data_IF_469335414700
#
_entry.id   IF_469335414700
#
_cell.length_a   1.000
_cell.length_b   1.000
_cell.length_c   1.000
_cell.angle_alpha   90.00
_cell.angle_beta   90.00
_cell.angle_gamma   90.00
#
_symmetry.space_group_name_H-M   'P 1'
#
loop_
_entity.id
_entity.type
_entity.pdbx_description
1 polymer ?
#
# COMPACT_ATOMS: atom_id res chain seq x y z
N UNK A 1 -7.39 14.17 -19.80
CA UNK A 1 -8.38 14.17 -18.15
C UNK A 1 -6.82 14.15 -17.69
N UNK A 2 -6.84 14.68 -16.54
CA UNK A 2 -5.61 14.41 -15.61
C UNK A 2 -5.52 13.10 -14.64
N UNK A 3 -4.52 12.14 -14.79
CA UNK A 3 -4.48 11.02 -14.04
C UNK A 3 -3.89 11.00 -12.92
N UNK A 4 -3.67 11.91 -11.86
CA UNK A 4 -3.48 12.12 -10.60
C UNK A 4 -3.84 11.24 -9.91
N UNK A 5 -3.27 10.94 -8.50
CA UNK A 5 -3.71 9.93 -7.13
C UNK A 5 -3.56 11.46 -6.59
N UNK A 6 -5.08 11.34 -5.04
CA UNK A 6 -4.95 12.31 -4.62
C UNK A 6 -5.47 11.85 -3.02
N UNK A 7 -4.73 12.19 -2.36
CA UNK A 7 -5.59 11.94 -0.61
C UNK A 7 -5.22 12.95 0.40
N UNK A 8 -5.02 12.06 1.67
CA UNK A 8 -5.46 12.95 2.63
C UNK A 8 -4.25 11.98 3.92
N UNK A 9 -3.18 13.13 4.54
CA UNK A 9 -2.65 12.58 5.53
C UNK A 9 -3.66 12.88 7.09
N UNK A 10 -3.65 11.97 7.58
CA UNK A 10 -3.88 12.48 8.94
C UNK A 10 -2.60 12.86 10.05
N UNK A 11 -2.01 14.02 10.37
CA UNK A 11 -1.49 14.66 11.33
C UNK A 11 -1.93 14.89 12.30
N UNK A 12 -2.42 14.09 13.46
CA UNK A 12 -3.12 13.42 14.65
C UNK A 12 -4.17 13.63 14.34
N UNK A 13 -5.01 13.77 15.48
CA UNK A 13 -6.68 13.97 15.51
C UNK A 13 -7.50 14.64 15.04
N UNK A 14 -8.35 14.69 13.94
CA UNK A 14 -9.21 15.19 13.11
C UNK A 14 -8.25 16.38 11.89
N UNK A 15 -7.42 16.30 11.89
CA UNK A 15 -6.24 17.18 11.29
C UNK A 15 -5.73 16.37 9.73
N UNK A 16 -6.32 16.67 9.05
CA UNK A 16 -6.33 16.06 7.15
C UNK A 16 -5.39 17.05 6.74
N UNK A 17 -4.35 16.59 6.08
CA UNK A 17 -3.05 17.53 5.41
C UNK A 17 -3.64 16.90 3.62
N UNK A 18 -3.90 17.71 2.77
CA UNK A 18 -4.12 17.34 1.27
C UNK A 18 -2.94 16.63 1.04
N UNK A 19 -2.66 15.99 -0.07
CA UNK A 19 -1.74 15.26 -0.82
C UNK A 19 -2.19 14.40 -2.06
N UNK A 20 -1.13 15.31 -3.46
CA UNK A 20 -1.67 14.68 -4.35
C UNK A 20 -0.41 14.38 -5.55
N UNK A 21 -0.25 13.44 -6.67
CA UNK A 21 1.11 13.32 -7.49
C UNK A 21 1.26 14.30 -7.84
N UNK A 22 2.45 14.57 -7.90
CA UNK A 22 3.41 15.55 -9.12
C UNK A 22 2.50 15.82 -10.15
N UNK A 23 3.09 14.58 -10.96
CA UNK A 23 2.51 14.37 -12.58
C UNK A 23 1.37 13.13 -12.65
N UNK A 24 1.03 13.52 -13.70
CA UNK A 24 0.31 12.42 -14.15
C UNK A 24 0.91 10.71 -13.95
N UNK A 25 0.08 10.22 -13.97
CA UNK A 25 0.26 8.60 -14.05
C UNK A 25 1.72 8.32 -12.84
N UNK A 26 1.67 8.97 -11.75
CA UNK A 26 2.60 9.09 -11.01
C UNK A 26 1.89 8.70 -9.77
N UNK A 27 2.80 7.85 -8.38
CA UNK A 27 2.54 8.14 -7.34
C UNK A 27 2.75 9.45 -6.33
N UNK A 28 2.06 9.59 -5.06
CA UNK A 28 1.97 10.35 -3.85
C UNK A 28 3.77 9.81 -3.88
N UNK A 29 4.61 10.90 -3.87
CA UNK A 29 6.04 11.01 -3.05
C UNK A 29 6.48 11.27 -2.45
N UNK A 30 5.32 12.19 -2.26
CA UNK A 30 6.13 13.80 -0.86
C UNK A 30 4.93 13.93 0.14
N UNK A 31 4.83 12.78 1.33
CA UNK A 31 4.11 12.62 1.86
C UNK A 31 4.67 13.24 3.41
N UNK A 32 4.38 14.12 3.99
CA UNK A 32 4.55 14.94 4.98
C UNK A 32 3.95 14.22 6.20
N UNK A 33 5.13 13.99 7.19
CA UNK A 33 4.91 12.49 8.01
C UNK A 33 5.63 13.97 9.76
N UNK A 34 5.37 13.97 10.57
CA UNK A 34 5.22 14.69 11.46
C UNK A 34 5.11 13.45 13.18
N UNK A 35 5.45 13.91 14.42
CA UNK A 35 5.41 13.18 14.97
C UNK A 35 4.08 12.64 15.86
N UNK A 36 2.84 12.99 15.09
CA UNK A 36 1.66 12.90 15.45
C UNK A 36 0.93 12.29 14.62
N UNK A 37 1.35 12.08 13.08
CA UNK A 37 1.13 11.39 12.08
C UNK A 37 1.03 10.13 11.97
N UNK A 38 -0.36 9.43 11.53
CA UNK A 38 -0.54 7.98 11.86
C UNK A 38 -1.20 7.46 10.61
N UNK A 39 -1.98 7.99 9.43
CA UNK A 39 -1.67 7.74 8.50
C UNK A 39 -2.21 8.57 7.15
N UNK A 40 -2.61 7.52 6.10
CA UNK A 40 -3.02 8.56 4.16
C UNK A 40 -4.11 7.04 3.96
N UNK A 41 -4.75 8.30 3.51
CA UNK A 41 -5.59 7.58 2.45
C UNK A 41 -5.37 8.12 1.02
N UNK A 42 -5.26 7.65 -0.37
CA UNK A 42 -5.35 8.21 -1.48
C UNK A 42 -5.67 7.19 -2.37
N UNK A 43 -6.18 7.64 -3.78
CA UNK A 43 -7.08 7.26 -4.93
C UNK A 43 -5.88 6.28 -6.07
N UNK A 44 -6.17 5.29 -6.50
CA UNK A 44 -5.44 4.60 -7.71
C UNK A 44 -6.84 5.06 -8.97
N UNK A 45 -5.82 6.01 -10.19
CA UNK A 45 -6.84 5.90 -11.20
C UNK A 45 -6.79 4.44 -11.89
N UNK A 46 -7.79 4.50 -12.72
CA UNK A 46 -8.06 3.43 -13.77
C UNK A 46 -7.29 2.97 -14.64
N UNK A 47 -7.12 2.00 -15.29
CA UNK A 47 -6.21 1.89 -16.56
C UNK A 47 -6.50 2.52 -17.81
N UNK A 48 -5.64 2.89 -18.45
CA UNK A 48 -5.88 4.21 -19.02
C UNK A 48 -4.89 3.95 -20.86
N UNK A 49 -5.56 4.40 -21.56
CA UNK A 49 -4.56 4.34 -22.83
C UNK A 49 -3.07 4.39 -22.92
N UNK A 50 -2.58 3.72 -23.27
CA UNK A 50 -0.92 3.93 -23.43
C UNK A 50 -0.42 4.30 -24.78
N UNK A 51 -1.54 5.00 -25.74
CA UNK A 51 -0.99 5.62 -27.06
C UNK A 51 -0.85 4.78 -28.02
N UNK A 52 -0.92 3.54 -28.01
CA UNK A 52 -0.74 2.45 -29.36
C UNK A 52 -2.25 2.00 -29.34
N UNK A 53 -2.33 1.33 -31.10
CA UNK A 53 -4.07 0.65 -30.82
C UNK A 53 -3.45 -1.21 -31.49
N UNK A 54 -4.72 -1.65 -31.59
CA UNK A 54 -4.80 -2.91 -31.70
C UNK A 54 -4.79 -3.01 -33.48
N UNK A 55 -4.87 -4.27 -33.89
CA UNK A 55 -4.65 -4.37 -35.73
C UNK A 55 -6.52 -3.79 -36.05
N UNK A 56 -7.02 -3.66 -34.75
CA UNK A 56 -8.90 -3.28 -35.31
C UNK A 56 -9.00 -1.66 -34.75
N UNK A 57 -7.84 -1.09 -34.67
CA UNK A 57 -8.52 0.31 -34.38
C UNK A 57 -8.58 0.41 -32.83
N UNK A 58 -8.64 -0.57 -31.84
CA UNK A 58 -8.94 -0.66 -30.38
C UNK A 58 -7.73 0.09 -29.17
N UNK A 59 -7.96 1.42 -28.69
CA UNK A 59 -6.77 1.40 -28.42
C UNK A 59 -6.31 0.88 -26.68
N UNK A 60 -5.06 0.41 -27.28
CA UNK A 60 -4.31 -0.62 -25.93
C UNK A 60 -4.52 -0.07 -24.67
N UNK A 61 -4.29 -0.56 -23.66
CA UNK A 61 -4.77 -0.41 -22.05
C UNK A 61 -3.63 -0.59 -21.18
N UNK A 62 -3.25 0.36 -20.67
CA UNK A 62 -2.17 0.17 -19.46
C UNK A 62 -2.90 0.17 -18.16
N UNK A 63 -2.58 -1.26 -17.75
CA UNK A 63 -3.28 -1.97 -16.62
C UNK A 63 -2.88 -0.82 -15.14
N UNK A 64 -3.52 -1.01 -14.31
CA UNK A 64 -2.83 -0.05 -12.75
C UNK A 64 -3.05 -1.44 -11.82
N UNK A 65 -2.52 -1.45 -11.37
CA UNK A 65 -2.13 -2.59 -10.34
C UNK A 65 -2.91 -2.08 -8.79
N UNK A 66 -4.17 -2.68 -9.04
CA UNK A 66 -5.28 -2.52 -7.19
C UNK A 66 -4.77 -2.92 -6.17
N UNK A 67 -3.57 -2.95 -5.72
CA UNK A 67 -3.12 -3.14 -4.46
C UNK A 67 -1.82 -1.80 -4.06
N UNK A 68 -1.57 -1.50 -2.68
CA UNK A 68 -1.06 -0.96 -2.59
C UNK A 68 0.58 -1.02 -3.11
N UNK A 69 0.85 0.26 -3.28
CA UNK A 69 2.20 0.41 -4.30
C UNK A 69 2.83 0.44 -3.70
N UNK A 70 4.59 0.01 -4.54
CA UNK A 70 5.64 0.53 -3.60
C UNK A 70 5.72 1.39 -2.47
N UNK A 71 5.82 2.36 -2.82
CA UNK A 71 5.81 4.03 -2.48
C UNK A 71 4.78 3.74 -1.40
N UNK A 72 3.81 3.36 -1.28
CA UNK A 72 2.39 2.77 -0.61
C UNK A 72 3.31 2.49 0.53
N UNK A 73 4.02 1.26 0.43
CA UNK A 73 5.02 0.43 1.74
C UNK A 73 6.10 1.03 2.14
N UNK A 74 6.53 2.05 2.04
CA UNK A 74 7.88 3.11 2.20
C UNK A 74 6.86 3.87 2.93
N UNK A 75 5.70 4.48 2.71
CA UNK A 75 5.30 5.58 3.49
C UNK A 75 4.57 4.40 4.65
N UNK A 76 4.13 3.54 4.63
CA UNK A 76 3.62 2.64 5.73
C UNK A 76 4.55 2.20 6.91
N UNK A 77 5.99 1.97 6.54
CA UNK A 77 7.03 1.56 7.21
C UNK A 77 7.50 2.82 8.12
N UNK A 78 7.52 4.11 7.07
CA UNK A 78 7.64 4.87 7.79
C UNK A 78 6.60 5.71 9.02
N UNK A 79 5.45 5.48 8.76
CA UNK A 79 4.65 5.57 9.74
C UNK A 79 4.44 4.63 11.01
N UNK A 80 4.61 3.53 10.65
CA UNK A 80 5.31 2.61 11.95
C UNK A 80 6.30 2.68 12.31
N UNK A 81 7.53 3.36 12.05
CA UNK A 81 8.66 4.22 12.93
C UNK A 81 7.84 5.51 13.62
N UNK A 82 7.31 6.27 13.02
CA UNK A 82 7.03 7.62 13.39
C UNK A 82 6.14 7.22 14.83
N UNK A 83 5.26 6.39 14.52
CA UNK A 83 4.24 5.73 15.87
C UNK A 83 5.18 5.02 17.29
N UNK A 84 5.95 3.96 16.70
CA UNK A 84 7.44 3.17 18.00
C UNK A 84 8.06 4.69 18.07
N UNK A 85 8.48 5.78 17.42
CA UNK A 85 9.15 6.95 18.18
C UNK A 85 8.91 7.65 19.10
N UNK A 86 7.40 7.98 19.28
CA UNK A 86 6.59 8.95 19.30
C UNK A 86 4.83 8.04 20.46
N UNK A 87 5.53 6.66 20.79
CA UNK A 87 4.13 5.65 21.51
C UNK A 87 3.08 5.64 20.91
N UNK A 88 3.02 6.74 20.03
CA UNK A 88 1.69 6.15 19.16
C UNK A 88 1.27 4.77 19.02
N UNK A 89 0.18 4.35 19.60
CA UNK A 89 -0.26 2.74 19.40
C UNK A 89 -0.10 1.88 18.21
N UNK A 90 0.46 1.22 17.44
CA UNK A 90 0.67 1.17 16.63
C UNK A 90 -0.32 -0.03 15.69
N UNK A 91 -1.72 0.20 15.89
CA UNK A 91 -3.20 -0.15 15.77
C UNK A 91 -3.72 0.66 15.14
N UNK A 92 -3.51 2.05 15.43
CA UNK A 92 -3.73 2.85 14.80
C UNK A 92 -3.22 3.38 13.60
N UNK A 93 -2.15 2.93 12.94
CA UNK A 93 -1.24 3.17 11.45
C UNK A 93 -1.70 2.69 10.44
N UNK A 94 -1.96 3.30 9.45
CA UNK A 94 -2.51 2.94 8.18
C UNK A 94 -2.23 3.27 6.88
N UNK A 95 -2.62 2.39 5.99
CA UNK A 95 -2.12 3.66 4.48
C UNK A 95 -3.57 2.32 3.71
N UNK A 96 -4.20 3.15 3.22
CA UNK A 96 -5.51 2.55 2.88
C UNK A 96 -5.56 3.67 1.04
N UNK A 97 -5.26 2.42 0.34
CA UNK A 97 -5.16 3.07 -1.48
C UNK A 97 -6.54 2.54 -1.58
N UNK A 98 -7.35 3.41 -1.89
CA UNK A 98 -9.20 3.59 -2.98
C UNK A 98 -8.52 3.54 -4.42
N UNK A 99 -9.81 2.41 -4.61
CA UNK A 99 -9.82 2.09 -6.26
C UNK A 99 -11.14 1.65 -6.61
N UNK A 100 -11.23 1.70 -7.60
CA UNK A 100 -12.53 0.76 -8.43
C UNK A 100 -12.49 -0.73 -8.43
N UNK A 101 -11.94 -1.05 -7.67
CA UNK A 101 -11.99 -2.61 -7.14
C UNK A 101 -12.14 -2.85 -5.52
N UNK A 102 -12.58 -1.93 -5.08
CA UNK A 102 -11.97 -2.12 -3.71
C UNK A 102 -11.33 -1.06 -2.74
N UNK A 103 -11.31 -0.76 -1.67
CA UNK A 103 -10.49 -0.33 -0.58
C UNK A 103 -9.47 -1.08 0.20
N UNK A 104 -7.48 -0.54 -0.13
CA UNK A 104 -7.27 -1.72 0.31
C UNK A 104 -6.31 -1.11 1.46
N UNK A 105 -6.58 -1.66 2.75
CA UNK A 105 -6.04 -0.78 3.68
C UNK A 105 -4.48 -1.85 4.59
N UNK A 106 -3.24 -1.07 4.43
CA UNK A 106 -2.40 -1.87 5.61
C UNK A 106 -2.43 -1.43 6.57
N UNK A 107 -2.56 -2.22 7.27
CA UNK A 107 -2.55 -2.80 8.71
C UNK A 107 -1.47 -3.40 9.69
N UNK A 108 -0.96 -2.71 10.77
CA UNK A 108 0.12 -3.49 11.86
C UNK A 108 -0.73 -4.21 13.01
N UNK A 109 -0.50 -5.62 12.98
CA UNK A 109 -0.56 -6.40 14.11
C UNK A 109 0.52 -6.70 15.32
N UNK A 110 1.41 -6.23 15.08
CA UNK A 110 2.94 -6.74 15.65
C UNK A 110 3.31 -6.33 16.78
N UNK A 111 4.66 -6.12 17.24
CA UNK A 111 5.29 -5.43 17.94
C UNK A 111 6.32 -4.17 18.05
N UNK A 112 6.36 -3.24 18.48
CA UNK A 112 7.48 -2.10 18.13
C UNK A 112 8.56 -2.84 17.66
N UNK A 113 8.94 -3.96 18.97
CA UNK A 113 10.05 -4.80 18.77
C UNK A 113 10.36 -5.37 17.00
N UNK A 114 9.41 -5.44 16.51
CA UNK A 114 9.86 -6.45 15.12
C UNK A 114 10.11 -5.33 13.75
N UNK A 115 9.81 -3.96 14.31
CA UNK A 115 10.20 -3.19 13.15
C UNK A 115 11.54 -2.82 13.31
N UNK A 116 12.28 -2.25 11.70
CA UNK A 116 13.19 -2.65 11.59
C UNK A 116 13.52 -1.13 11.51
N UNK A 117 14.66 -0.54 12.60
CA UNK A 117 15.02 0.99 12.64
C UNK A 117 15.83 1.67 11.01
N UNK A 118 15.84 0.87 10.14
CA UNK A 118 16.32 1.09 8.96
C UNK A 118 15.68 0.63 7.80
N UNK A 119 15.64 1.83 6.33
CA UNK A 119 14.46 1.30 4.96
C UNK A 119 15.17 0.84 4.23
N UNK A 120 14.53 -0.43 4.01
CA UNK A 120 15.33 -2.02 3.33
C UNK A 120 16.12 -2.35 3.89
N UNK A 121 16.31 -4.00 4.52
CA UNK A 121 17.08 -4.44 5.02
C UNK A 121 17.53 -4.51 3.65
N UNK A 122 17.80 -4.63 2.52
CA UNK A 122 18.19 -4.46 1.56
C UNK A 122 19.05 -3.77 0.49
N UNK A 123 18.93 -1.91 1.23
CA UNK A 123 19.69 -1.30 0.07
C UNK A 123 19.57 -1.34 -1.08
N UNK A 124 17.94 -1.19 -1.49
CA UNK A 124 17.50 -1.36 -2.61
C UNK A 124 17.20 0.31 -3.35
N UNK A 125 17.78 0.61 -4.67
CA UNK A 125 17.67 1.95 -5.24
C UNK A 125 15.90 1.58 -5.80
N UNK A 126 14.91 2.62 -5.98
CA UNK A 126 14.35 3.56 -5.70
C UNK A 126 13.29 1.74 -7.18
N UNK A 127 14.04 2.07 -8.14
CA UNK A 127 14.13 0.97 -9.84
C UNK A 127 14.05 -0.49 -9.22
N UNK A 128 15.14 -0.87 -8.65
CA UNK A 128 15.36 -1.94 -7.99
C UNK A 128 14.17 -2.49 -7.16
N UNK A 129 13.79 -1.62 -6.16
CA UNK A 129 12.54 -1.63 -5.60
C UNK A 129 10.97 -1.96 -5.94
N UNK A 130 11.44 -0.98 -7.39
CA UNK A 130 9.78 -1.63 -8.14
C UNK A 130 9.78 -2.85 -8.56
N UNK A 131 10.76 -2.90 -9.36
CA UNK A 131 11.52 -4.12 -10.21
C UNK A 131 11.16 -5.19 -9.07
N UNK A 132 12.06 -5.51 -7.65
CA UNK A 132 11.29 -6.69 -7.24
C UNK A 132 10.03 -6.51 -6.74
N UNK A 133 9.13 -5.80 -6.46
CA UNK A 133 7.76 -5.58 -6.01
C UNK A 133 7.21 -6.03 -7.24
N UNK A 134 7.36 -6.37 -8.43
CA UNK A 134 6.31 -6.15 -9.84
C UNK A 134 6.62 -8.01 -9.85
N UNK A 135 8.14 -8.54 -9.23
CA UNK A 135 8.11 -9.37 -9.53
C UNK A 135 7.37 -10.61 -8.37
N UNK A 136 8.10 -10.11 -7.20
CA UNK A 136 6.76 -10.60 -6.12
C UNK A 136 5.09 -10.43 -6.50
N UNK A 137 4.35 -9.94 -7.18
CA UNK A 137 3.03 -9.18 -7.51
C UNK A 137 3.06 -10.65 -8.42
N UNK A 138 4.17 -10.53 -9.67
CA UNK A 138 3.82 -11.61 -10.62
C UNK A 138 4.03 -12.65 -10.48
N UNK A 139 4.82 -13.19 -8.99
CA UNK A 139 5.19 -14.64 -9.04
C UNK A 139 3.95 -15.06 -7.94
N UNK A 140 3.74 -14.28 -7.04
CA UNK A 140 2.85 -14.65 -6.05
C UNK A 140 1.30 -14.02 -6.43
N UNK A 141 1.15 -13.34 -6.88
CA UNK A 141 -0.34 -12.57 -7.16
C UNK A 141 -0.50 -11.69 -6.14
N UNK A 142 -1.31 -10.53 -6.51
CA UNK A 142 -1.73 -9.38 -6.05
C UNK A 142 -1.12 -9.00 -3.74
N UNK A 143 -2.07 -9.93 -3.64
CA UNK A 143 -2.17 -9.56 -2.29
C UNK A 143 -0.88 -10.16 -1.42
N UNK A 144 -0.96 -11.71 -2.10
CA UNK A 144 -0.30 -12.43 -1.25
C UNK A 144 1.86 -11.83 -1.49
N UNK A 145 1.75 -11.39 -3.11
CA UNK A 145 2.90 -10.80 -3.51
C UNK A 145 3.30 -9.40 -2.90
N UNK A 146 2.29 -8.39 -2.42
CA UNK A 146 2.34 -7.56 -1.23
C UNK A 146 2.97 -7.94 0.19
N UNK A 147 2.43 -9.02 0.43
CA UNK A 147 2.89 -8.96 1.92
C UNK A 147 3.85 -9.66 2.24
N UNK A 148 4.18 -10.57 1.26
CA UNK A 148 5.41 -11.55 0.94
C UNK A 148 7.06 -10.11 0.82
N UNK A 149 6.09 -9.20 0.10
CA UNK A 149 7.45 -8.34 -0.45
C UNK A 149 8.03 -7.49 0.85
N UNK A 150 6.57 -6.78 1.68
CA UNK A 150 6.53 -6.43 2.95
C UNK A 150 7.75 -7.22 3.91
N UNK A 151 7.58 -8.73 3.76
CA UNK A 151 7.93 -9.15 5.03
C UNK A 151 9.72 -9.62 4.36
N UNK A 152 9.75 -10.03 3.17
CA UNK A 152 11.00 -10.24 2.54
C UNK A 152 12.06 -8.90 2.37
N UNK A 153 11.67 -8.14 1.65
CA UNK A 153 12.43 -6.67 1.41
C UNK A 153 12.64 -5.92 2.36
N UNK A 154 11.26 -5.98 3.25
CA UNK A 154 11.34 -4.47 4.56
C UNK A 154 11.45 -5.58 5.98
N UNK A 155 11.90 -6.59 6.32
CA UNK A 155 12.24 -6.75 7.40
C UNK A 155 10.52 -7.09 8.44
N UNK A 156 9.27 -6.86 7.73
CA UNK A 156 7.94 -6.41 8.31
C UNK A 156 7.65 -7.30 8.61
N UNK A 157 7.17 -8.39 9.87
CA UNK A 157 5.77 -9.64 10.36
C UNK A 157 4.84 -9.08 10.31
N UNK A 158 3.82 -9.58 10.54
CA UNK A 158 2.15 -9.19 11.17
C UNK A 158 1.92 -7.85 10.31
N UNK A 159 2.23 -7.77 9.35
CA UNK A 159 1.33 -6.78 8.44
C UNK A 159 0.11 -7.72 7.98
N UNK A 160 -0.87 -7.27 7.81
CA UNK A 160 -2.23 -7.30 7.30
C UNK A 160 -2.76 -6.30 6.39
N UNK A 161 -3.72 -7.07 5.09
CA UNK A 161 -3.95 -6.60 4.18
C UNK A 161 -5.67 -6.65 4.59
N UNK A 162 -6.23 -5.25 4.91
CA UNK A 162 -7.59 -5.33 4.88
C UNK A 162 -8.25 -4.68 3.39
N UNK A 163 -9.21 -5.44 2.80
CA UNK A 163 -10.08 -5.19 1.58
C UNK A 163 -11.59 -4.95 1.92
N UNK A 164 -11.86 -3.46 2.12
CA UNK A 164 -13.09 -3.22 1.87
C UNK A 164 -13.87 -3.16 0.98
N UNK A 165 -15.05 -3.83 0.52
CA UNK A 165 -15.41 -4.06 -0.77
C UNK A 165 -16.65 -3.15 -0.96
N UNK A 166 -17.23 -2.67 -2.21
CA UNK A 166 -18.17 -2.05 -2.26
C UNK A 166 -19.43 -1.91 -1.61
N UNK A 167 -19.64 -3.26 -1.57
CA UNK A 167 -21.10 -4.09 -1.05
C UNK A 167 -20.67 -4.38 0.51
N UNK A 168 -20.08 -3.35 1.24
CA UNK A 168 -19.72 -3.55 2.34
C UNK A 168 -18.86 -4.54 3.09
N UNK A 169 -18.75 -5.64 2.62
CA UNK A 169 -18.06 -7.34 2.61
C UNK A 169 -16.41 -6.59 2.97
N UNK A 170 -16.17 -6.99 4.13
CA UNK A 170 -14.30 -6.82 5.11
C UNK A 170 -13.60 -7.88 4.63
N UNK A 171 -13.30 -8.20 4.04
CA UNK A 171 -11.74 -9.29 4.00
C UNK A 171 -10.48 -8.88 4.18
N UNK A 172 -10.20 -9.73 5.19
CA UNK A 172 -8.60 -9.33 6.11
C UNK A 172 -7.56 -10.42 5.37
N UNK A 173 -6.51 -10.10 4.85
CA UNK A 173 -5.41 -11.13 3.91
C UNK A 173 -4.43 -10.67 5.19
N UNK A 174 -3.80 -11.93 5.10
CA UNK A 174 -2.42 -12.15 6.01
C UNK A 174 -1.45 -12.99 5.71
N UNK A 175 -0.31 -13.48 5.94
CA UNK A 175 0.75 -14.48 5.90
C UNK A 175 0.68 -15.35 7.57
N UNK A 176 0.39 -16.57 6.59
CA UNK A 176 0.08 -18.07 7.54
C UNK A 176 1.14 -18.92 6.78
N UNK A 177 2.11 -19.67 8.60
CA UNK A 177 2.73 -20.49 8.16
C UNK A 177 4.39 -20.27 7.90
N UNK A 178 4.85 -21.41 7.59
CA UNK A 178 6.23 -21.40 7.23
C UNK A 178 6.74 -21.57 5.78
N UNK A 179 5.30 -21.14 4.87
CA UNK A 179 5.38 -21.55 3.54
C UNK A 179 4.97 -19.86 2.99
N UNK A 180 4.63 -18.79 4.03
CA UNK A 180 4.03 -17.74 3.61
C UNK A 180 2.83 -17.98 2.46
N UNK A 181 1.55 -19.10 3.07
CA UNK A 181 0.91 -18.24 2.22
C UNK A 181 -0.01 -17.36 2.21
N UNK A 182 -0.97 -17.12 1.78
CA UNK A 182 -2.05 -16.13 1.74
C UNK A 182 -3.21 -16.91 2.72
N UNK A 183 -3.14 -16.62 3.67
CA UNK A 183 -4.71 -16.56 4.05
C UNK A 183 -5.47 -15.40 4.31
N UNK A 184 -7.05 -16.04 4.54
CA UNK A 184 -8.30 -14.45 4.52
C UNK A 184 -9.33 -15.34 5.60
N UNK A 185 -9.80 -14.01 5.96
CA UNK A 185 -10.88 -14.25 6.90
C UNK A 185 -12.19 -13.01 6.78
N UNK A 186 -13.23 -13.71 6.97
CA UNK A 186 -14.43 -12.25 6.46
C UNK A 186 -14.43 -11.93 8.41
N UNK A 187 -13.80 -10.85 8.32
CA UNK A 187 -14.39 -9.89 8.99
C UNK A 187 -15.55 -9.26 9.15
N UNK A 188 -16.55 -8.74 8.08
CA UNK A 188 -17.83 -8.70 8.51
C UNK A 188 -18.45 -8.89 7.46
N UNK A 189 -19.81 -9.29 7.41
CA UNK A 189 -20.48 -9.19 6.30
C UNK A 189 -21.77 -8.65 6.57
N UNK A 190 -22.37 -7.87 5.67
CA UNK A 190 -23.94 -7.29 5.83
C UNK A 190 -24.68 -8.48 5.62
#
# INVERSE_FOLDING_TARGET
>A
MKLKEYGFVESGPDNFVAVESSLDRTAITNVPIDSTTIGMMHTHYDNYPNGDFSVNGTPMMTATIKVPSPGDVGVFLKLLRNAAANNIPLEKVYVTMISSKGNYTLKYEGSALDIPSGGSVNMLSPEDFEKKYAKYVKDFGKQRGLLKFIKDEMAVTNVALYNTRYNGKVKRYFLYGNKDKIDDETCYEN
#
